data_IF_375768315384
#
_entry.id   IF_375768315384
#
_cell.length_a   1.000
_cell.length_b   1.000
_cell.length_c   1.000
_cell.angle_alpha   90.00
_cell.angle_beta   90.00
_cell.angle_gamma   90.00
#
_symmetry.space_group_name_H-M   'P 1'
#
loop_
_entity.id
_entity.type
_entity.pdbx_description
1 polymer ?
#
# COMPACT_ATOMS: atom_id res chain seq x y z
N UNK A 1 50.65 32.29 -55.35
CA UNK A 1 50.99 31.48 -54.37
C UNK A 1 49.57 31.78 -53.52
N UNK A 2 48.54 30.98 -53.70
CA UNK A 2 47.38 31.06 -52.97
C UNK A 2 47.48 30.08 -51.50
N UNK A 3 47.10 31.24 -50.64
CA UNK A 3 47.27 30.63 -49.16
C UNK A 3 45.88 30.03 -49.47
N UNK A 4 45.31 28.79 -48.66
CA UNK A 4 44.49 28.10 -48.47
C UNK A 4 44.18 28.37 -46.78
N UNK A 5 43.25 28.99 -46.61
CA UNK A 5 42.97 29.50 -45.20
C UNK A 5 41.95 28.31 -44.93
N UNK A 6 42.23 27.54 -43.99
CA UNK A 6 41.85 25.92 -43.52
C UNK A 6 40.61 26.82 -42.10
N UNK A 7 39.38 27.24 -42.52
CA UNK A 7 38.57 27.86 -40.96
C UNK A 7 37.98 26.23 -40.34
N UNK A 8 38.88 25.77 -39.33
CA UNK A 8 38.33 24.64 -38.41
C UNK A 8 37.02 25.71 -37.61
N UNK A 9 36.07 24.58 -37.65
CA UNK A 9 34.77 25.31 -37.35
C UNK A 9 34.12 24.02 -35.91
N UNK A 10 34.49 24.52 -34.99
CA UNK A 10 34.64 23.66 -33.78
C UNK A 10 32.94 23.56 -33.06
N UNK A 11 31.95 22.55 -33.73
CA UNK A 11 31.27 22.13 -33.50
C UNK A 11 30.54 22.07 -31.96
N UNK A 12 30.72 23.04 -30.86
CA UNK A 12 30.75 22.64 -29.42
C UNK A 12 28.98 21.70 -29.12
N UNK A 13 28.79 20.69 -29.08
CA UNK A 13 27.35 19.98 -28.90
C UNK A 13 27.42 20.21 -27.75
N UNK A 14 26.55 21.01 -27.07
CA UNK A 14 25.82 20.74 -25.75
C UNK A 14 25.03 20.02 -25.61
N UNK A 15 25.70 19.17 -24.96
CA UNK A 15 25.01 17.69 -24.52
C UNK A 15 24.40 17.93 -23.15
N UNK A 16 22.53 18.88 -23.38
CA UNK A 16 22.09 18.59 -22.38
C UNK A 16 22.09 16.98 -21.81
N UNK A 17 22.43 16.82 -20.85
CA UNK A 17 22.59 15.91 -19.89
C UNK A 17 21.11 15.92 -19.24
N UNK A 18 19.96 15.83 -19.37
CA UNK A 18 19.20 15.51 -18.38
C UNK A 18 19.46 14.82 -16.68
N UNK A 19 19.04 15.59 -15.90
CA UNK A 19 19.66 14.94 -14.71
C UNK A 19 18.44 14.14 -14.52
N UNK A 20 18.70 12.97 -14.31
CA UNK A 20 17.96 11.73 -13.94
C UNK A 20 16.95 11.86 -12.74
N UNK A 21 16.04 12.37 -12.91
CA UNK A 21 15.08 12.57 -11.76
C UNK A 21 15.02 10.78 -10.58
N UNK A 22 14.70 10.76 -9.48
CA UNK A 22 14.34 9.56 -8.71
C UNK A 22 13.16 9.98 -7.71
N UNK A 23 12.59 9.07 -7.30
CA UNK A 23 11.41 9.31 -6.17
C UNK A 23 12.39 9.79 -5.01
N UNK A 24 11.64 10.79 -4.72
CA UNK A 24 12.01 10.94 -2.87
C UNK A 24 10.89 11.45 -1.91
N UNK A 25 10.88 10.96 -0.93
CA UNK A 25 9.65 11.45 0.50
C UNK A 25 10.21 12.69 1.06
N UNK A 26 9.90 13.69 1.30
CA UNK A 26 9.95 15.01 1.63
C UNK A 26 9.36 15.47 2.84
N UNK A 27 9.31 15.35 4.06
CA UNK A 27 9.29 15.41 5.53
C UNK A 27 9.02 16.71 6.28
N UNK A 28 8.10 16.51 6.40
CA UNK A 28 7.44 18.20 7.06
C UNK A 28 8.57 18.16 8.04
N UNK A 29 8.24 19.48 8.64
CA UNK A 29 9.30 19.51 10.06
C UNK A 29 7.96 19.45 11.30
N UNK A 30 6.71 19.80 11.00
CA UNK A 30 5.55 20.15 12.23
C UNK A 30 4.47 19.66 11.24
N UNK A 31 3.47 20.02 12.19
CA UNK A 31 1.62 20.39 12.11
C UNK A 31 1.25 21.09 12.73
N UNK A 32 1.73 22.39 12.44
CA UNK A 32 1.12 23.77 12.98
C UNK A 32 -0.50 23.76 13.16
N UNK A 33 -1.02 23.44 12.29
CA UNK A 33 -2.85 23.00 12.64
C UNK A 33 -3.40 22.10 13.19
N UNK A 34 -2.51 21.28 13.76
CA UNK A 34 -3.30 20.05 14.77
C UNK A 34 -3.98 20.09 15.86
N UNK A 35 -3.43 21.22 16.24
CA UNK A 35 -4.81 21.35 17.21
C UNK A 35 -6.01 21.37 17.03
N UNK A 36 -6.55 21.76 16.06
CA UNK A 36 -7.93 21.47 15.01
C UNK A 36 -8.48 20.52 15.03
N UNK A 37 -7.53 19.39 15.01
CA UNK A 37 -7.85 18.06 14.67
C UNK A 37 -7.81 17.29 16.08
N UNK A 38 -7.10 17.63 17.51
CA UNK A 38 -7.18 17.35 18.67
C UNK A 38 -8.42 17.77 18.75
N UNK A 39 -8.89 19.05 18.55
CA UNK A 39 -10.50 19.65 19.18
C UNK A 39 -11.44 18.92 18.36
N UNK A 40 -11.70 18.08 17.06
CA UNK A 40 -12.09 17.31 16.78
C UNK A 40 -11.87 16.31 15.66
N UNK A 41 -11.60 15.46 16.22
CA UNK A 41 -11.17 14.24 15.83
C UNK A 41 -11.64 13.82 14.87
N UNK A 42 -12.83 13.49 14.78
CA UNK A 42 -13.82 13.00 13.89
C UNK A 42 -13.89 13.56 12.61
N UNK A 43 -12.77 14.77 12.09
CA UNK A 43 -12.75 15.67 11.13
C UNK A 43 -11.51 14.70 10.20
N UNK A 44 -10.87 13.48 10.76
CA UNK A 44 -9.99 12.25 9.96
C UNK A 44 -9.94 10.99 10.14
N UNK A 45 -10.98 10.58 11.48
CA UNK A 45 -10.80 9.63 11.92
C UNK A 45 -12.37 8.65 12.06
N UNK A 46 -12.76 7.83 11.59
CA UNK A 46 -14.28 7.30 12.13
C UNK A 46 -14.49 7.08 13.67
N UNK A 47 -15.76 6.90 13.42
CA UNK A 47 -15.61 6.55 15.11
C UNK A 47 -15.13 4.74 15.90
N UNK A 48 -15.37 4.34 14.91
CA UNK A 48 -15.02 2.99 14.61
C UNK A 48 -13.42 3.56 15.10
N UNK A 49 -12.57 3.76 14.12
CA UNK A 49 -11.13 4.08 14.66
C UNK A 49 -11.15 4.49 15.97
N UNK A 50 -11.77 5.63 16.46
CA UNK A 50 -11.56 6.13 18.00
C UNK A 50 -11.93 5.35 18.91
N UNK A 51 -12.96 4.19 18.71
CA UNK A 51 -13.21 3.08 19.81
C UNK A 51 -12.39 2.28 19.65
N UNK A 52 -11.73 2.05 18.20
CA UNK A 52 -10.37 0.80 18.44
C UNK A 52 -9.07 1.34 19.23
N UNK A 53 -9.31 2.79 19.49
CA UNK A 53 -8.05 3.27 19.86
C UNK A 53 -8.50 3.00 21.51
N UNK A 54 -9.51 3.81 21.91
CA UNK A 54 -9.50 3.83 23.20
C UNK A 54 -10.03 1.59 24.06
N UNK A 55 -10.63 0.67 23.07
CA UNK A 55 -10.15 -0.66 23.29
C UNK A 55 -9.09 -0.93 23.72
N UNK A 56 -7.92 -0.80 23.08
CA UNK A 56 -6.25 -0.63 23.28
C UNK A 56 -5.82 0.33 24.34
N UNK A 57 -6.10 0.88 24.61
CA UNK A 57 -5.21 2.49 25.06
C UNK A 57 -4.34 3.06 24.99
N UNK A 58 -4.96 3.49 23.06
CA UNK A 58 -3.83 3.64 22.54
C UNK A 58 -4.10 5.23 22.46
N UNK A 59 -3.57 6.72 22.43
CA UNK A 59 -3.46 7.72 22.59
C UNK A 59 -3.65 8.34 21.41
N UNK A 60 -4.47 9.28 20.76
CA UNK A 60 -3.98 10.11 19.33
C UNK A 60 -2.38 10.99 19.40
N UNK A 61 -1.84 10.92 18.71
CA UNK A 61 -0.82 11.67 18.46
C UNK A 61 -0.87 12.48 17.14
N UNK A 62 0.21 12.99 16.58
CA UNK A 62 0.22 13.79 15.38
C UNK A 62 0.70 13.12 14.19
N UNK A 63 0.80 12.07 14.21
CA UNK A 63 0.74 10.88 13.18
C UNK A 63 -1.04 11.16 12.84
N UNK A 64 -1.95 11.29 13.34
CA UNK A 64 -3.31 11.27 13.38
C UNK A 64 -4.04 12.02 12.49
N UNK A 65 -2.98 13.73 12.97
CA UNK A 65 -3.22 14.80 12.54
C UNK A 65 -2.90 14.93 10.87
N UNK A 66 -4.07 15.78 9.96
CA UNK A 66 -4.11 15.87 8.60
C UNK A 66 -2.49 17.15 8.26
N UNK A 67 -1.90 16.61 7.34
CA UNK A 67 -0.93 17.07 6.80
C UNK A 67 -1.11 18.27 6.87
N UNK A 68 -0.12 19.83 6.79
CA UNK A 68 -0.21 21.27 6.71
C UNK A 68 -0.35 21.38 5.59
N UNK A 69 -1.17 22.28 4.66
CA UNK A 69 -1.88 22.03 3.37
C UNK A 69 -1.03 23.31 2.41
N UNK A 70 -0.47 23.98 3.54
CA UNK A 70 0.10 25.21 2.95
C UNK A 70 1.67 24.73 2.62
N UNK A 71 2.06 23.78 3.69
CA UNK A 71 3.74 23.32 3.18
C UNK A 71 3.44 22.72 2.01
N UNK A 72 2.47 21.15 1.79
CA UNK A 72 1.91 20.78 0.54
C UNK A 72 1.99 21.87 -0.53
N UNK A 73 1.15 22.88 -0.57
CA UNK A 73 0.82 24.10 -1.86
C UNK A 73 2.78 24.90 -2.10
N UNK A 74 3.57 25.08 -1.07
CA UNK A 74 4.83 25.53 -1.34
C UNK A 74 5.40 24.62 -2.11
N UNK A 75 5.34 22.90 -2.26
CA UNK A 75 6.57 21.72 -2.83
C UNK A 75 5.67 21.84 -4.21
N UNK A 76 4.27 22.37 -4.34
CA UNK A 76 3.54 22.61 -6.08
C UNK A 76 4.46 23.75 -6.09
N UNK A 77 4.42 25.25 -5.70
CA UNK A 77 5.21 26.29 -6.40
C UNK A 77 6.45 26.36 -6.79
N UNK A 78 6.61 25.51 -6.36
CA UNK A 78 8.54 25.06 -6.80
C UNK A 78 8.38 24.07 -7.84
N UNK A 79 7.52 24.05 -8.61
CA UNK A 79 7.14 22.99 -9.83
C UNK A 79 7.04 21.67 -9.85
N UNK A 80 7.00 20.98 -8.15
CA UNK A 80 6.74 19.72 -7.86
C UNK A 80 4.76 19.34 -8.68
N UNK A 81 4.87 17.74 -9.14
CA UNK A 81 4.20 17.45 -8.53
C UNK A 81 3.85 16.95 -7.84
N UNK A 82 2.89 17.03 -7.06
CA UNK A 82 2.78 16.01 -5.73
C UNK A 82 1.30 15.36 -5.82
N UNK A 83 1.07 14.28 -6.03
CA UNK A 83 0.01 13.64 -6.22
C UNK A 83 -0.52 11.54 -4.96
N UNK A 84 1.07 12.53 -4.37
CA UNK A 84 1.38 11.13 -3.29
C UNK A 84 1.66 11.73 -1.94
N UNK A 85 0.80 11.05 -0.76
CA UNK A 85 1.20 11.69 0.64
C UNK A 85 1.29 10.82 1.43
N UNK A 86 1.87 11.42 3.06
CA UNK A 86 1.64 10.27 4.22
C UNK A 86 1.18 11.45 5.28
N UNK A 87 0.25 11.19 5.54
CA UNK A 87 -0.19 11.80 6.97
C UNK A 87 1.30 11.62 8.35
N UNK A 88 0.94 9.68 8.38
CA UNK A 88 1.79 9.19 9.43
C UNK A 88 3.18 9.82 9.04
N UNK A 89 3.75 9.84 8.07
CA UNK A 89 4.95 9.64 7.74
C UNK A 89 5.18 11.47 7.69
N UNK A 90 4.43 12.67 7.88
CA UNK A 90 4.37 14.03 7.52
C UNK A 90 4.75 14.44 6.60
N UNK A 91 4.64 13.85 5.40
CA UNK A 91 5.20 14.57 4.00
C UNK A 91 4.32 14.05 2.93
N UNK A 92 5.24 14.70 1.80
CA UNK A 92 4.64 14.47 0.28
C UNK A 92 5.78 13.61 -0.54
N UNK A 93 5.86 12.48 -1.29
CA UNK A 93 6.80 11.89 -2.37
C UNK A 93 6.58 12.58 -3.04
N UNK A 94 7.42 13.52 -4.25
CA UNK A 94 7.98 13.51 -5.32
C UNK A 94 9.34 13.13 -6.42
N UNK A 95 8.70 13.19 -7.48
CA UNK A 95 10.07 13.31 -8.58
C UNK A 95 11.51 14.16 -8.37
N UNK A 96 12.07 14.00 -8.43
CA UNK A 96 12.94 15.25 -8.12
C UNK A 96 14.67 14.91 -8.71
N UNK A 97 15.18 15.42 -9.29
CA UNK A 97 16.97 15.57 -9.70
C UNK A 97 17.55 16.26 -8.02
N UNK A 98 18.54 15.64 -8.54
CA UNK A 98 19.60 15.91 -7.70
C UNK A 98 19.70 17.30 -7.04
N UNK A 99 19.96 18.40 -7.77
CA UNK A 99 19.78 19.96 -7.78
C UNK A 99 18.53 20.51 -6.95
N UNK A 100 17.53 19.71 -7.40
CA UNK A 100 15.98 20.01 -6.97
C UNK A 100 15.97 19.28 -5.41
N UNK A 101 16.84 17.98 -5.12
CA UNK A 101 16.52 17.67 -3.36
C UNK A 101 17.20 18.76 -2.76
N UNK A 102 18.77 19.37 -3.47
CA UNK A 102 19.13 20.65 -2.83
C UNK A 102 18.20 21.81 -2.05
N UNK A 103 17.26 22.18 -3.13
CA UNK A 103 15.99 22.87 -3.32
C UNK A 103 15.41 22.68 -2.10
N UNK A 104 14.81 21.10 -2.41
CA UNK A 104 13.81 20.74 -1.34
C UNK A 104 14.55 21.19 0.19
N UNK A 105 15.51 20.76 0.57
CA UNK A 105 16.56 20.70 1.24
C UNK A 105 16.78 21.46 1.94
N UNK A 106 16.30 23.15 1.17
CA UNK A 106 16.56 24.29 1.93
C UNK A 106 15.51 24.92 2.51
N UNK A 107 14.47 24.59 2.06
CA UNK A 107 13.18 24.86 2.67
C UNK A 107 12.87 25.14 4.18
N UNK A 108 12.52 26.22 4.83
CA UNK A 108 12.36 25.90 6.20
C UNK A 108 11.50 25.55 7.29
N UNK A 109 10.11 24.90 6.19
CA UNK A 109 9.21 23.90 6.51
C UNK A 109 9.57 22.57 6.28
N UNK A 110 10.79 22.38 5.67
CA UNK A 110 11.16 20.88 5.51
C UNK A 110 12.44 20.00 6.30
N UNK A 111 11.73 18.87 7.14
CA UNK A 111 12.20 17.98 8.07
C UNK A 111 13.85 17.81 7.09
N UNK A 112 13.39 16.86 6.21
CA UNK A 112 14.46 16.23 5.37
C UNK A 112 13.87 15.48 4.62
N UNK A 113 14.91 15.23 3.80
CA UNK A 113 14.40 14.78 1.97
C UNK A 113 15.54 12.77 2.17
N UNK A 114 14.22 12.05 1.89
CA UNK A 114 14.86 10.67 2.37
C UNK A 114 14.81 10.33 0.44
N UNK A 115 15.92 9.63 -0.09
CA UNK A 115 15.91 9.18 -1.11
C UNK A 115 15.51 7.82 -0.99
N UNK A 116 14.38 7.01 -2.03
CA UNK A 116 14.58 5.65 -1.88
C UNK A 116 15.48 4.89 -3.09
N UNK A 117 16.30 5.26 -3.75
CA UNK A 117 17.47 4.80 -3.93
C UNK A 117 18.20 4.95 -2.75
N UNK A 118 18.56 2.95 -2.21
CA UNK A 118 19.41 2.67 -1.12
C UNK A 118 20.85 2.75 -2.15
N UNK A 119 20.86 2.06 -3.37
CA UNK A 119 22.34 1.31 -4.13
C UNK A 119 22.12 1.68 -4.88
N UNK A 120 22.83 3.35 -5.33
CA UNK A 120 23.01 3.74 -6.38
C UNK A 120 23.62 3.45 -7.91
N UNK A 121 25.00 2.65 -7.06
CA UNK A 121 25.70 1.24 -8.24
C UNK A 121 24.34 -0.03 -9.06
N UNK A 122 22.99 -0.01 -8.64
CA UNK A 122 22.10 -1.11 -9.15
C UNK A 122 22.59 -2.41 -7.98
N UNK A 123 21.38 -2.86 -7.07
CA UNK A 123 21.36 -3.84 -6.61
C UNK A 123 21.44 -5.25 -7.23
N UNK A 124 22.48 -6.28 -7.12
CA UNK A 124 21.78 -7.50 -8.37
C UNK A 124 20.87 -8.02 -7.90
N UNK A 125 20.09 -8.08 -9.37
CA UNK A 125 18.98 -9.16 -9.38
C UNK A 125 19.16 -10.23 -8.77
N UNK A 126 18.53 -10.76 -7.21
CA UNK A 126 18.63 -12.33 -7.19
C UNK A 126 17.37 -12.44 -7.94
N UNK A 127 17.54 -13.47 -9.04
CA UNK A 127 16.87 -14.31 -9.42
C UNK A 127 16.03 -15.60 -8.61
N UNK A 128 14.52 -15.10 -8.10
CA UNK A 128 14.39 -15.88 -7.53
C UNK A 128 13.38 -16.16 -8.74
N UNK A 129 13.27 -17.85 -9.08
CA UNK A 129 12.66 -18.27 -9.49
C UNK A 129 10.90 -18.06 -8.95
N UNK A 130 10.07 -17.58 -9.65
CA UNK A 130 8.33 -17.67 -9.35
C UNK A 130 8.13 -18.42 -9.74
N UNK A 131 7.99 -18.97 -7.83
CA UNK A 131 7.42 -20.71 -7.73
C UNK A 131 5.87 -20.18 -7.95
N UNK A 132 5.58 -21.29 -9.29
CA UNK A 132 4.07 -21.45 -8.98
C UNK A 132 3.15 -22.26 -8.13
N UNK A 133 2.62 -20.84 -6.92
CA UNK A 133 2.07 -21.28 -5.57
C UNK A 133 0.59 -22.15 -5.72
N UNK A 134 0.47 -22.63 -6.73
CA UNK A 134 -0.73 -23.29 -7.18
C UNK A 134 -0.76 -24.83 -7.59
N UNK A 135 -0.61 -25.64 -6.57
CA UNK A 135 -0.95 -26.73 -6.37
C UNK A 135 -2.13 -27.20 -5.57
N UNK A 136 -3.33 -27.99 -6.29
CA UNK A 136 -4.46 -28.62 -6.42
C UNK A 136 -4.23 -30.29 -5.25
N UNK A 137 -4.80 -29.42 -4.32
CA UNK A 137 -5.18 -30.48 -3.41
C UNK A 137 -6.69 -31.29 -3.51
N UNK A 138 -6.90 -32.41 -3.42
CA UNK A 138 -8.13 -33.34 -3.43
C UNK A 138 -8.10 -33.98 -2.28
N UNK A 139 -8.98 -33.62 -1.32
CA UNK A 139 -9.15 -34.26 0.20
C UNK A 139 -10.84 -34.12 0.85
N UNK A 140 -10.76 -35.61 0.95
CA UNK A 140 -12.40 -35.90 1.85
C UNK A 140 -12.81 -35.48 2.89
N UNK A 141 -14.32 -35.22 3.18
CA UNK A 141 -15.02 -34.27 3.30
C UNK A 141 -15.39 -35.01 4.59
N UNK A 142 -15.14 -34.27 6.27
CA UNK A 142 -15.87 -34.55 7.71
C UNK A 142 -17.29 -33.43 7.58
N UNK A 143 -18.29 -33.76 8.51
CA UNK A 143 -19.04 -33.12 8.37
C UNK A 143 -19.14 -31.94 9.67
N UNK A 144 -19.22 -30.60 9.36
CA UNK A 144 -19.20 -28.99 9.74
C UNK A 144 -20.66 -28.34 9.78
N UNK A 145 -20.73 -27.24 10.54
CA UNK A 145 -21.62 -26.19 10.02
C UNK A 145 -21.65 -25.68 8.54
N UNK A 146 -20.32 -25.86 8.04
CA UNK A 146 -20.06 -25.70 6.78
C UNK A 146 -18.95 -25.98 6.18
N UNK A 147 -20.27 -26.71 5.32
CA UNK A 147 -18.94 -27.77 3.90
C UNK A 147 -17.87 -27.15 3.15
N UNK A 148 -16.88 -26.88 3.73
CA UNK A 148 -15.46 -26.37 2.82
C UNK A 148 -15.27 -26.51 1.58
N UNK A 149 -15.57 -27.56 1.51
CA UNK A 149 -15.13 -28.71 -0.11
C UNK A 149 -13.61 -28.39 -0.40
N UNK A 150 -13.35 -27.99 -1.24
CA UNK A 150 -11.68 -27.98 -1.31
C UNK A 150 -10.90 -27.07 -0.62
N UNK A 151 -11.77 -26.31 0.00
CA UNK A 151 -11.15 -25.51 1.28
C UNK A 151 -10.57 -25.87 2.83
N UNK A 152 -11.33 -27.59 2.79
CA UNK A 152 -11.40 -28.52 4.30
C UNK A 152 -9.71 -28.79 4.85
N UNK A 153 -8.62 -28.81 3.72
CA UNK A 153 -6.86 -29.03 4.28
C UNK A 153 -6.69 -27.82 5.04
N UNK A 154 -6.80 -26.57 4.35
CA UNK A 154 -6.22 -25.51 4.65
C UNK A 154 -6.62 -24.95 6.19
N UNK A 155 -8.25 -25.20 6.22
CA UNK A 155 -8.91 -24.57 7.46
C UNK A 155 -8.74 -25.79 8.26
N UNK A 156 -8.34 -26.73 8.31
CA UNK A 156 -8.03 -27.74 9.01
C UNK A 156 -6.36 -27.56 9.63
N UNK A 157 -5.52 -27.00 9.06
CA UNK A 157 -4.12 -26.98 8.84
C UNK A 157 -4.00 -26.10 10.35
N UNK A 158 -4.76 -24.80 9.97
CA UNK A 158 -4.70 -23.82 10.82
C UNK A 158 -5.57 -24.00 12.07
N UNK A 159 -6.28 -25.07 12.62
CA UNK A 159 -7.22 -25.66 13.34
C UNK A 159 -8.91 -24.21 13.05
N UNK A 160 -8.86 -23.77 12.43
CA UNK A 160 -9.98 -23.00 12.44
C UNK A 160 -11.39 -23.29 12.63
N UNK A 161 -11.63 -24.58 12.19
CA UNK A 161 -12.93 -25.19 12.39
C UNK A 161 -13.82 -25.05 13.63
N UNK A 162 -13.22 -25.46 14.84
CA UNK A 162 -14.06 -25.07 16.21
C UNK A 162 -13.87 -23.73 15.99
N UNK A 163 -13.58 -22.52 15.76
CA UNK A 163 -13.49 -21.22 15.99
C UNK A 163 -15.17 -20.86 15.04
N UNK A 164 -14.83 -21.70 14.00
CA UNK A 164 -16.45 -21.53 13.08
C UNK A 164 -17.56 -22.30 13.55
N UNK A 165 -17.57 -23.31 14.44
CA UNK A 165 -18.64 -23.84 15.26
C UNK A 165 -18.96 -22.92 16.32
N UNK A 166 -17.90 -22.72 16.97
CA UNK A 166 -18.36 -21.42 18.28
C UNK A 166 -18.97 -19.97 17.51
N UNK A 167 -19.02 -19.97 16.56
CA UNK A 167 -19.64 -18.83 15.32
C UNK A 167 -18.70 -17.72 15.01
N UNK A 168 -17.42 -17.86 15.58
CA UNK A 168 -16.15 -16.90 15.07
C UNK A 168 -16.34 -16.69 13.76
N UNK A 169 -16.63 -16.59 12.87
CA UNK A 169 -16.71 -16.29 11.50
C UNK A 169 -16.64 -15.11 11.01
N UNK A 170 -15.81 -14.05 11.22
CA UNK A 170 -15.37 -12.79 11.11
C UNK A 170 -16.37 -11.63 11.38
N UNK A 171 -18.02 -12.07 11.69
CA UNK A 171 -18.60 -10.92 12.40
C UNK A 171 -18.29 -10.03 13.03
N UNK A 172 -18.43 -8.47 12.86
CA UNK A 172 -18.30 -7.33 13.59
C UNK A 172 -16.05 -6.98 13.49
N UNK A 173 -15.95 -7.77 12.57
CA UNK A 173 -14.64 -7.53 12.34
C UNK A 173 -14.14 -6.77 11.30
N UNK A 174 -13.61 -5.89 10.44
CA UNK A 174 -13.48 -5.32 9.36
C UNK A 174 -12.31 -5.64 8.69
N UNK A 175 -11.72 -5.96 7.67
CA UNK A 175 -10.72 -5.89 7.12
C UNK A 175 -10.46 -5.74 5.96
N UNK A 176 -9.26 -4.85 5.89
CA UNK A 176 -8.67 -3.92 4.19
C UNK A 176 -8.08 -5.06 3.87
N UNK A 177 -8.47 -5.59 2.56
CA UNK A 177 -7.36 -6.43 1.70
C UNK A 177 -6.32 -4.98 0.81
N UNK A 178 -5.39 -5.36 1.07
CA UNK A 178 -4.30 -4.24 0.46
C UNK A 178 -3.92 -5.22 -0.71
N UNK A 179 -4.18 -5.06 -2.53
CA UNK A 179 -3.31 -6.37 -3.03
C UNK A 179 -3.75 -4.97 -4.33
N UNK A 180 -3.08 -6.46 -5.69
CA UNK A 180 -3.25 -5.49 -6.99
C UNK A 180 -4.39 -5.21 -7.71
N UNK A 181 -5.37 -5.45 -7.22
CA UNK A 181 -7.13 -5.16 -7.65
C UNK A 181 -7.68 -6.60 -7.27
N UNK A 182 -9.28 -6.16 -7.83
CA UNK A 182 -10.03 -6.69 -7.30
C UNK A 182 -11.26 -7.34 -8.38
N UNK A 183 -10.65 -7.70 -9.46
CA UNK A 183 -11.74 -8.11 -10.94
C UNK A 183 -12.36 -9.37 -10.46
N UNK A 184 -13.42 -9.26 -11.03
CA UNK A 184 -14.46 -10.30 -11.15
C UNK A 184 -15.25 -10.42 -9.53
N UNK A 185 -14.70 -9.98 -8.44
CA UNK A 185 -14.94 -9.62 -7.09
C UNK A 185 -16.65 -9.33 -7.31
N UNK A 186 -16.96 -8.08 -7.74
CA UNK A 186 -18.76 -7.67 -7.75
C UNK A 186 -19.33 -8.40 -8.76
N UNK A 187 -18.69 -9.42 -9.48
CA UNK A 187 -19.83 -10.16 -10.55
C UNK A 187 -19.58 -11.45 -9.85
N UNK A 188 -18.39 -12.87 -9.26
CA UNK A 188 -18.25 -13.87 -9.59
C UNK A 188 -19.03 -14.93 -7.95
N UNK A 189 -19.30 -15.78 -8.48
CA UNK A 189 -20.36 -16.53 -7.27
C UNK A 189 -19.99 -16.72 -6.08
N UNK A 190 -18.69 -16.86 -5.94
CA UNK A 190 -17.59 -16.75 -4.54
C UNK A 190 -17.71 -16.04 -3.75
N UNK A 191 -17.89 -14.32 -4.31
CA UNK A 191 -18.54 -13.17 -3.63
C UNK A 191 -20.03 -13.24 -3.46
N UNK A 192 -20.71 -13.57 -3.92
CA UNK A 192 -22.08 -13.26 -3.99
C UNK A 192 -22.64 -13.15 -2.43
N UNK A 193 -22.17 -13.61 -1.37
CA UNK A 193 -22.62 -14.27 -0.01
C UNK A 193 -22.26 -12.56 0.59
N UNK A 194 -20.76 -11.74 0.36
CA UNK A 194 -20.31 -10.24 0.77
C UNK A 194 -20.94 -9.38 0.30
N UNK A 195 -21.22 -9.39 -1.23
CA UNK A 195 -21.84 -8.41 -2.16
C UNK A 195 -22.96 -8.56 -1.82
N UNK A 196 -24.22 -9.52 -1.64
CA UNK A 196 -25.25 -9.59 -0.82
C UNK A 196 -25.71 -8.95 0.31
N UNK A 197 -24.71 -9.24 1.42
CA UNK A 197 -25.17 -9.05 2.50
C UNK A 197 -24.64 -7.72 3.06
N UNK A 198 -23.99 -6.85 2.10
CA UNK A 198 -23.52 -5.39 1.81
C UNK A 198 -22.18 -5.61 3.18
N UNK A 199 -21.06 -6.59 3.12
CA UNK A 199 -20.15 -6.51 3.64
C UNK A 199 -19.02 -5.47 3.21
N UNK A 200 -18.76 -5.29 1.55
CA UNK A 200 -17.72 -4.86 0.86
C UNK A 200 -18.54 -3.37 1.30
N UNK A 201 -17.61 -2.94 2.41
CA UNK A 201 -17.66 -1.16 2.40
C UNK A 201 -17.42 -0.01 1.63
N UNK A 202 -16.60 -0.51 0.88
CA UNK A 202 -15.99 0.43 0.03
C UNK A 202 -14.55 -0.11 -0.67
N UNK A 203 -13.62 0.81 -1.17
CA UNK A 203 -12.57 0.56 -1.84
C UNK A 203 -11.80 1.47 -2.55
N UNK A 204 -10.31 1.70 -2.60
CA UNK A 204 -9.62 2.73 -3.84
C UNK A 204 -8.66 1.77 -4.57
N UNK A 205 -8.32 2.74 -5.48
CA UNK A 205 -7.64 2.16 -6.86
C UNK A 205 -6.23 3.26 -6.74
N UNK A 206 -5.28 2.86 -5.32
CA UNK A 206 -4.45 4.24 -5.26
C UNK A 206 -3.25 4.14 -6.56
N UNK A 207 -3.22 3.40 -7.58
CA UNK A 207 -2.33 3.21 -8.79
C UNK A 207 -3.05 4.45 -9.41
N UNK A 208 -4.40 3.82 -10.05
CA UNK A 208 -4.78 4.86 -10.84
C UNK A 208 -5.41 6.37 -10.74
N UNK A 209 -5.34 6.24 -9.25
CA UNK A 209 -6.27 7.38 -8.45
C UNK A 209 -7.74 7.80 -8.59
N UNK A 210 -8.35 7.10 -8.33
CA UNK A 210 -10.01 6.42 -8.52
C UNK A 210 -10.88 5.41 -7.99
N UNK A 211 -12.25 5.13 -7.80
CA UNK A 211 -12.77 4.12 -7.35
C UNK A 211 -13.07 2.75 -8.00
N UNK A 212 -12.41 2.52 -9.15
CA UNK A 212 -12.58 1.18 -10.01
C UNK A 212 -10.85 0.20 -10.01
N UNK A 213 -11.48 -0.24 -8.52
CA UNK A 213 -11.01 -1.62 -8.10
C UNK A 213 -11.17 -3.03 -8.26
N UNK A 214 -12.24 -2.78 -9.59
CA UNK A 214 -12.70 -4.01 -10.05
C UNK A 214 -12.29 -4.27 -12.01
N UNK A 215 -11.94 -2.93 -12.33
CA UNK A 215 -11.18 -3.38 -13.40
C UNK A 215 -10.49 -4.37 -14.07
N UNK A 216 -10.80 -5.15 -15.12
CA UNK A 216 -10.37 -6.51 -15.82
C UNK A 216 -8.99 -6.08 -16.28
N UNK A 217 -8.30 -4.86 -16.31
CA UNK A 217 -7.32 -4.52 -16.78
C UNK A 217 -6.00 -4.43 -15.25
N UNK A 218 -6.95 -4.29 -13.87
CA UNK A 218 -6.08 -4.95 -13.05
C UNK A 218 -5.58 -6.73 -13.03
N UNK A 219 -4.27 -6.98 -12.25
CA UNK A 219 -4.43 -8.17 -11.59
C UNK A 219 -5.42 -8.58 -10.87
N UNK A 220 -5.63 -9.99 -10.93
CA UNK A 220 -6.71 -10.79 -10.25
C UNK A 220 -6.02 -11.31 -8.96
N UNK A 221 -4.64 -11.19 -8.25
CA UNK A 221 -4.26 -11.95 -7.31
C UNK A 221 -5.06 -11.31 -6.07
N UNK A 222 -5.51 -9.67 -6.11
CA UNK A 222 -6.53 -9.22 -4.86
C UNK A 222 -7.38 -9.97 -4.84
N UNK A 223 -8.20 -10.57 -5.89
CA UNK A 223 -9.20 -11.28 -5.64
C UNK A 223 -8.97 -13.08 -5.57
N UNK A 224 -8.11 -13.66 -5.73
CA UNK A 224 -7.61 -14.76 -5.01
C UNK A 224 -7.49 -14.62 -3.30
N UNK A 225 -6.73 -13.81 -2.87
CA UNK A 225 -6.17 -13.30 -1.62
C UNK A 225 -7.73 -12.92 -1.08
N UNK A 226 -8.63 -12.21 -1.48
CA UNK A 226 -9.84 -12.34 -0.95
C UNK A 226 -10.73 -13.21 -0.72
N UNK A 227 -10.66 -14.04 -1.88
CA UNK A 227 -11.00 -15.16 -2.05
C UNK A 227 -10.93 -16.79 -0.87
N UNK A 228 -9.80 -16.38 -0.34
CA UNK A 228 -8.96 -17.46 0.52
C UNK A 228 -10.18 -16.45 1.76
N UNK A 229 -10.27 -15.69 2.02
CA UNK A 229 -11.00 -14.72 3.55
C UNK A 229 -12.18 -14.66 3.34
N UNK A 230 -12.60 -14.50 2.26
CA UNK A 230 -14.25 -14.22 2.18
C UNK A 230 -14.91 -15.26 1.57
N UNK A 231 -14.51 -15.76 0.52
CA UNK A 231 -15.15 -16.96 -0.51
C UNK A 231 -16.30 -17.75 -0.14
N UNK A 232 -17.23 -18.20 -0.52
CA UNK A 232 -18.45 -18.67 -0.16
C UNK A 232 -19.43 -18.94 -1.46
N UNK A 233 -18.96 -20.65 -1.42
CA UNK A 233 -19.74 -21.43 -2.21
C UNK A 233 -20.32 -22.49 -1.55
N UNK A 234 -21.66 -22.33 -1.13
CA UNK A 234 -22.39 -23.67 -0.62
C UNK A 234 -21.61 -24.74 -1.20
N UNK A 235 -21.15 -25.94 0.15
CA UNK A 235 -21.17 -27.54 -0.16
C UNK A 235 -19.87 -27.37 -0.79
N UNK A 236 -18.96 -26.38 -1.87
CA UNK A 236 -18.18 -26.39 -2.21
C UNK A 236 -16.26 -25.72 -1.69
N UNK A 237 -17.08 -24.49 -1.02
CA UNK A 237 -15.93 -23.43 -0.60
C UNK A 237 -16.02 -22.30 0.36
N UNK A 238 -15.49 -22.40 1.47
CA UNK A 238 -15.67 -21.23 2.56
C UNK A 238 -14.35 -20.91 3.02
N UNK A 239 -14.20 -19.47 2.80
CA UNK A 239 -13.15 -18.85 3.84
C UNK A 239 -13.03 -18.74 5.17
N UNK A 240 -11.67 -18.53 5.81
CA UNK A 240 -11.88 -18.04 6.96
C UNK A 240 -12.67 -17.10 7.71
N UNK A 241 -12.94 -16.36 7.18
CA UNK A 241 -13.74 -14.66 7.85
C UNK A 241 -15.05 -14.30 6.65
N UNK A 242 -15.91 -15.24 6.46
CA UNK A 242 -17.08 -15.23 5.30
C UNK A 242 -17.88 -14.15 5.44
N UNK A 243 -17.96 -13.43 7.16
CA UNK A 243 -18.97 -12.71 7.72
C UNK A 243 -18.36 -11.47 8.10
N UNK A 244 -17.04 -11.06 7.84
CA UNK A 244 -15.93 -10.00 7.85
C UNK A 244 -16.70 -8.90 7.34
N UNK A 245 -16.39 -7.34 7.20
CA UNK A 245 -16.90 -6.35 6.54
C UNK A 245 -15.24 -6.12 5.72
N UNK A 246 -15.10 -5.49 4.76
CA UNK A 246 -14.34 -5.86 3.58
C UNK A 246 -13.60 -4.40 2.76
N UNK A 247 -12.91 -3.66 2.93
CA UNK A 247 -12.47 -2.27 2.29
C UNK A 247 -11.73 -3.26 1.34
N UNK A 248 -11.54 -3.13 0.25
CA UNK A 248 -10.66 -3.37 -0.41
C UNK A 248 -9.69 -1.98 -1.38
N UNK A 249 -8.13 -2.89 -1.57
CA UNK A 249 -7.34 -0.70 -1.99
C UNK A 249 -6.60 -1.86 -2.99
N UNK A 250 -6.71 -1.37 -3.96
CA UNK A 250 -5.92 -1.55 -5.48
C UNK A 250 -4.04 -0.42 -4.84
N UNK A 251 -2.92 -1.20 -5.07
CA UNK A 251 -2.06 -0.60 -4.57
C UNK A 251 -0.66 -1.12 -5.05
N UNK A 252 -0.89 -2.23 -6.31
CA UNK A 252 0.01 -3.17 -6.53
C UNK A 252 -0.37 -2.87 -8.04
N UNK A 253 0.79 -2.39 -8.57
CA UNK A 253 0.50 -3.05 -10.35
C UNK A 253 1.65 -4.21 -10.86
N UNK A 254 0.96 -5.23 -10.65
CA UNK A 254 1.14 -6.64 -10.92
C UNK A 254 2.50 -6.61 -12.07
N UNK A 255 2.49 -5.51 -13.34
CA UNK A 255 2.75 -5.48 -14.16
C UNK A 255 4.57 -4.65 -14.34
N UNK A 256 4.59 -3.47 -12.99
CA UNK A 256 5.48 -2.33 -13.52
C UNK A 256 5.99 -2.87 -11.28
N UNK A 257 7.39 -2.99 -11.08
CA UNK A 257 7.60 -2.82 -9.96
C UNK A 257 7.99 -1.83 -9.73
N UNK A 258 7.35 -0.52 -9.36
CA UNK A 258 8.10 0.66 -9.09
C UNK A 258 8.00 1.12 -7.59
N UNK A 259 8.97 1.93 -6.93
CA UNK A 259 9.31 2.46 -5.91
C UNK A 259 7.66 3.62 -5.26
N UNK A 260 6.86 3.76 -6.02
CA UNK A 260 5.94 4.59 -5.51
C UNK A 260 4.71 3.69 -4.97
N UNK A 261 4.99 2.41 -5.11
CA UNK A 261 3.83 1.34 -4.72
C UNK A 261 3.93 1.56 -3.30
N UNK A 262 5.38 1.28 -2.67
CA UNK A 262 5.53 1.31 -0.95
C UNK A 262 4.94 2.84 -0.20
N UNK A 263 4.65 4.02 -1.23
CA UNK A 263 3.45 5.37 -0.51
C UNK A 263 1.95 4.69 -0.95
N UNK A 264 1.96 4.03 -2.43
CA UNK A 264 0.52 3.62 -2.27
C UNK A 264 -0.05 3.04 -1.07
N UNK A 265 0.85 2.27 -1.22
CA UNK A 265 0.18 1.16 0.24
C UNK A 265 0.39 1.95 1.67
N UNK A 266 0.93 2.93 1.71
CA UNK A 266 1.41 3.81 3.24
C UNK A 266 -0.42 3.93 3.35
N UNK A 267 -0.73 5.29 2.00
CA UNK A 267 -1.62 5.88 1.67
C UNK A 267 -3.26 4.73 2.05
N UNK A 268 -3.00 3.19 1.66
CA UNK A 268 -4.28 2.83 1.70
C UNK A 268 -4.45 2.29 3.26
N UNK A 269 -3.52 2.22 3.93
CA UNK A 269 -2.96 2.12 5.54
C UNK A 269 -3.37 3.20 6.41
N UNK A 270 -3.59 4.35 5.95
CA UNK A 270 -3.68 5.13 6.62
C UNK A 270 -5.34 4.97 6.20
N UNK A 271 -6.01 5.32 5.39
CA UNK A 271 -6.97 5.22 4.44
C UNK A 271 -7.85 3.98 5.56
N UNK A 272 -7.26 2.84 5.72
CA UNK A 272 -8.02 1.56 6.78
C UNK A 272 -8.03 2.38 7.94
N UNK A 273 -6.94 2.58 8.77
CA UNK A 273 -7.22 3.39 10.10
C UNK A 273 -7.91 4.41 10.41
N UNK A 274 -8.22 5.41 9.25
CA UNK A 274 -9.26 6.26 9.21
C UNK A 274 -10.96 5.66 9.05
N UNK A 275 -11.12 4.23 8.62
CA UNK A 275 -12.28 3.72 8.20
C UNK A 275 -12.66 3.21 9.55
N UNK A 276 -11.50 2.80 10.50
CA UNK A 276 -11.41 1.77 11.79
C UNK A 276 -11.44 0.57 11.44
N UNK A 277 -10.44 0.21 10.38
CA UNK A 277 -10.43 -1.31 9.85
C UNK A 277 -9.47 -2.03 11.08
N UNK A 278 -9.86 -3.30 11.61
CA UNK A 278 -9.16 -4.29 12.67
C UNK A 278 -8.02 -5.45 11.97
N UNK A 279 -8.15 -5.02 11.00
CA UNK A 279 -7.02 -6.01 10.44
C UNK A 279 -6.96 -5.45 9.04
N UNK A 280 -5.63 -5.43 8.23
CA UNK A 280 -4.67 -5.22 7.26
C UNK A 280 -4.61 -6.62 6.52
N UNK A 281 -4.71 -7.65 5.61
CA UNK A 281 -4.32 -8.50 4.74
C UNK A 281 -3.43 -8.17 3.19
N UNK A 282 -2.43 -8.38 3.58
CA UNK A 282 -1.14 -7.58 2.52
C UNK A 282 -0.45 -8.63 1.61
N UNK A 283 -0.73 -9.29 0.84
CA UNK A 283 0.10 -10.57 0.28
C UNK A 283 1.24 -10.04 -0.86
N UNK A 284 1.85 -8.91 -0.43
CA UNK A 284 3.01 -8.11 -1.51
C UNK A 284 4.14 -8.33 -0.61
N UNK A 285 5.52 -7.42 -1.60
CA UNK A 285 6.84 -7.88 -0.98
C UNK A 285 7.34 -7.06 -1.91
N UNK A 286 8.54 -5.94 -1.20
CA UNK A 286 8.88 -4.72 -2.03
C UNK A 286 10.35 -4.88 -1.85
N UNK A 287 11.35 -5.40 -3.05
CA UNK A 287 13.00 -5.76 -2.51
C UNK A 287 13.44 -5.57 -3.73
N UNK A 288 12.73 -5.76 -5.02
CA UNK A 288 13.37 -5.96 -6.59
C UNK A 288 12.21 -5.06 -7.27
N UNK A 289 13.30 -3.83 -7.84
CA UNK A 289 12.08 -2.98 -8.66
C UNK A 289 12.38 -2.98 -10.39
N UNK A 290 11.32 -2.41 -10.86
CA UNK A 290 12.14 -2.58 -12.53
C UNK A 290 13.63 -1.53 -12.51
N UNK A 291 13.74 -0.53 -11.64
CA UNK A 291 14.90 0.18 -11.65
C UNK A 291 15.57 0.07 -10.62
N UNK A 292 16.63 -1.49 -10.82
CA UNK A 292 17.63 -1.61 -9.88
C UNK A 292 18.55 -0.70 -8.55
N UNK A 293 18.22 0.37 -8.68
CA UNK A 293 18.68 1.30 -8.06
C UNK A 293 18.09 1.87 -6.92
N UNK A 294 16.84 0.98 -6.74
CA UNK A 294 15.20 1.03 -6.17
C UNK A 294 15.96 -0.46 -5.01
N UNK A 295 16.09 -0.81 -5.41
CA UNK A 295 16.23 -2.36 -4.48
C UNK A 295 16.98 -2.45 -3.64
N UNK A 296 16.18 -3.37 -2.66
CA UNK A 296 16.85 -3.33 -1.35
C UNK A 296 18.09 -4.76 -1.29
N UNK A 297 18.62 -4.78 -0.35
CA UNK A 297 19.24 -5.86 0.25
C UNK A 297 19.08 -6.55 1.45
N UNK A 298 19.06 -7.81 1.58
CA UNK A 298 18.58 -8.39 2.79
C UNK A 298 19.19 -8.37 3.84
N UNK A 299 20.07 -6.99 4.10
CA UNK A 299 20.05 -6.18 5.35
C UNK A 299 19.37 -4.83 5.73
N UNK A 300 18.32 -4.55 4.37
CA UNK A 300 17.44 -3.59 4.55
C UNK A 300 16.24 -4.05 4.85
N UNK A 301 15.60 -5.41 4.80
CA UNK A 301 14.76 -6.29 5.46
C UNK A 301 14.66 -5.98 6.82
N UNK A 302 14.88 -5.29 7.33
CA UNK A 302 14.98 -5.11 9.18
C UNK A 302 13.83 -4.89 10.05
N UNK A 303 12.98 -3.64 9.38
CA UNK A 303 11.78 -3.56 9.37
C UNK A 303 12.03 -2.26 9.89
N UNK A 304 12.79 -2.07 9.86
CA UNK A 304 13.69 -0.18 9.90
C UNK A 304 13.88 0.54 8.53
N UNK A 305 14.39 -0.22 7.77
CA UNK A 305 15.16 0.56 6.50
C UNK A 305 13.95 1.14 5.12
N UNK A 306 13.26 -0.26 5.31
CA UNK A 306 12.37 0.25 4.39
C UNK A 306 10.55 1.46 4.48
N UNK A 307 10.49 2.17 3.66
CA UNK A 307 9.71 3.19 3.97
C UNK A 307 8.33 2.17 3.83
N UNK A 308 8.17 1.16 3.48
CA UNK A 308 6.52 0.61 3.85
C UNK A 308 6.56 -0.27 4.98
N UNK A 309 7.95 -0.89 5.88
CA UNK A 309 7.84 -1.74 7.22
C UNK A 309 7.78 -0.70 8.09
N UNK A 310 8.33 1.02 8.05
CA UNK A 310 7.97 1.76 9.20
C UNK A 310 6.58 2.02 8.91
N UNK A 311 6.00 2.29 7.73
CA UNK A 311 4.35 2.50 7.63
C UNK A 311 3.41 1.28 8.52
N UNK A 312 3.96 0.11 8.26
CA UNK A 312 3.42 -1.34 9.05
C UNK A 312 3.14 -0.92 10.48
N UNK A 313 4.52 -0.87 10.50
CA UNK A 313 5.03 -0.71 12.35
C UNK A 313 4.12 0.34 12.98
N UNK A 314 3.84 1.79 12.24
CA UNK A 314 2.47 2.49 12.69
C UNK A 314 0.92 2.12 12.43
N UNK A 315 0.69 1.46 11.31
CA UNK A 315 -0.50 0.38 11.64
C UNK A 315 -0.61 0.03 12.96
N UNK A 316 0.41 -0.91 13.09
CA UNK A 316 0.40 -1.97 14.57
C UNK A 316 0.40 -0.90 15.59
N UNK A 317 0.60 0.27 15.94
CA UNK A 317 0.50 1.07 16.76
C UNK A 317 -0.63 1.78 16.89
N UNK A 318 -1.30 1.67 15.84
CA UNK A 318 -2.65 2.20 15.66
C UNK A 318 -3.75 1.13 16.28
N UNK A 319 -3.90 -0.05 16.45
CA UNK A 319 -4.33 -1.48 17.04
C UNK A 319 -4.95 -2.08 15.85
N UNK A 320 -4.28 -2.02 14.45
CA UNK A 320 -4.28 -2.69 13.43
C UNK A 320 -3.21 -3.82 13.68
N UNK A 321 -3.81 -5.02 12.96
CA UNK A 321 -3.39 -6.32 13.22
C UNK A 321 -3.23 -6.81 11.54
#
# INVERSE_FOLDING_TARGET
MTKKIFSVLVLIIFTFASAQTELVFVFFKDKPNKAAFYANPLSELSQKSLDRRTKYGIALNDQDAPLEQSYVQNIRNLGFTVTDYSKWMNGVAVNATPAQITTLQAQTYVQSVERFIKHPAGGGKTDIKKVNKFEEFNNTIGKTDFNYGAGLSQINQINLRPLHIAGFTGTGVTIAVIDTGFPTVNTGTAFARIRNNGQIKGGYNFISKNNDIYSTALNNHGSYCLGVIAGYVQNQYVGSAPDADFYLYATEDAYNEIPEEMIYWTEAAEEADRKGVDVISTSLGYYDFDDSRYNMLYSDMNGTTSFIARAAQIAVEKGIF
#
